data_IF_839664734114
#
_entry.id   IF_839664734114
#
_cell.length_a   1.000
_cell.length_b   1.000
_cell.length_c   1.000
_cell.angle_alpha   90.00
_cell.angle_beta   90.00
_cell.angle_gamma   90.00
#
_symmetry.space_group_name_H-M   'P 1'
#
loop_
_entity.id
_entity.type
_entity.pdbx_description
1 polymer ?
#
# COMPACT_ATOMS: atom_id res chain seq x y z
N UNK A 1 -80.16 -4.19 32.48
CA UNK A 1 -79.24 -3.37 32.05
C UNK A 1 -78.06 -2.61 32.28
N UNK A 2 -78.01 -2.36 33.39
CA UNK A 2 -77.37 -2.05 34.25
C UNK A 2 -75.65 -2.14 34.49
N UNK A 3 -75.76 -3.69 33.70
CA UNK A 3 -74.26 -3.95 34.65
C UNK A 3 -73.46 -4.33 33.36
N UNK A 4 -73.66 -4.38 32.31
CA UNK A 4 -72.84 -4.11 31.00
C UNK A 4 -72.03 -3.23 30.89
N UNK A 5 -72.99 -2.27 30.78
CA UNK A 5 -72.27 -0.63 31.26
C UNK A 5 -71.20 -0.14 31.68
N UNK A 6 -71.11 -0.81 33.05
CA UNK A 6 -70.07 -0.22 33.94
C UNK A 6 -68.72 -1.42 33.03
N UNK A 7 -69.09 -2.36 33.36
CA UNK A 7 -67.74 -3.01 32.86
C UNK A 7 -66.95 -2.54 31.56
N UNK A 8 -67.54 -2.20 30.40
CA UNK A 8 -67.10 -1.60 29.50
C UNK A 8 -66.18 -0.40 29.86
N UNK A 9 -66.72 0.81 30.63
CA UNK A 9 -66.03 1.69 31.24
C UNK A 9 -65.05 1.57 31.61
N UNK A 10 -64.90 0.24 32.81
CA UNK A 10 -63.50 0.02 33.53
C UNK A 10 -62.32 -0.64 32.53
N UNK A 11 -63.03 -1.62 31.37
CA UNK A 11 -61.76 -2.44 30.86
C UNK A 11 -61.67 -1.03 29.70
N UNK A 12 -62.16 0.15 29.19
CA UNK A 12 -61.70 1.35 28.36
C UNK A 12 -60.28 1.75 29.17
N UNK A 13 -60.39 2.38 30.64
CA UNK A 13 -60.01 3.15 31.52
C UNK A 13 -58.52 2.15 31.50
N UNK A 14 -58.73 1.33 31.89
CA UNK A 14 -57.73 0.33 32.24
C UNK A 14 -56.58 -0.26 30.96
N UNK A 15 -57.34 -0.47 29.43
CA UNK A 15 -56.74 -0.06 28.45
C UNK A 15 -56.05 0.72 28.09
N UNK A 16 -56.46 1.94 28.59
CA UNK A 16 -56.06 3.90 28.29
C UNK A 16 -54.68 3.65 28.81
N UNK A 17 -54.66 3.17 30.35
CA UNK A 17 -53.98 2.90 31.29
C UNK A 17 -52.38 2.70 30.99
N UNK A 18 -52.92 0.84 30.11
CA UNK A 18 -52.11 -0.19 29.72
C UNK A 18 -51.46 0.78 28.53
N UNK A 19 -52.31 1.40 27.44
CA UNK A 19 -51.34 2.05 26.67
C UNK A 19 -50.65 2.95 26.96
N UNK A 20 -51.01 3.61 27.39
CA UNK A 20 -50.11 4.91 27.83
C UNK A 20 -48.61 4.40 28.75
N UNK A 21 -48.84 3.46 29.45
CA UNK A 21 -47.59 2.76 30.23
C UNK A 21 -46.88 2.03 29.52
N UNK A 22 -47.48 1.50 28.71
CA UNK A 22 -46.73 1.12 27.25
C UNK A 22 -45.88 1.97 26.17
N UNK A 23 -46.56 3.52 25.85
CA UNK A 23 -46.04 4.34 25.39
C UNK A 23 -44.67 4.95 25.79
N UNK A 24 -45.01 5.13 27.31
CA UNK A 24 -44.06 5.72 27.97
C UNK A 24 -42.78 4.84 28.34
N UNK A 25 -42.70 3.51 28.38
CA UNK A 25 -42.02 2.63 28.14
C UNK A 25 -41.23 2.51 26.92
N UNK A 26 -41.88 2.42 26.11
CA UNK A 26 -41.44 3.05 24.31
C UNK A 26 -40.56 4.06 24.24
N UNK A 27 -40.79 4.88 25.01
CA UNK A 27 -40.57 6.36 24.11
C UNK A 27 -38.95 6.32 24.99
N UNK A 28 -38.98 5.68 26.01
CA UNK A 28 -37.66 5.87 27.05
C UNK A 28 -36.93 4.49 26.74
N UNK A 29 -37.25 3.45 26.28
CA UNK A 29 -36.51 2.86 25.45
C UNK A 29 -35.65 3.20 24.21
N UNK A 30 -36.58 3.97 23.12
CA UNK A 30 -35.69 4.63 22.40
C UNK A 30 -34.94 5.96 22.69
N UNK A 31 -35.15 6.97 23.68
CA UNK A 31 -34.28 7.95 24.09
C UNK A 31 -33.05 7.13 24.62
N UNK A 32 -33.12 6.34 25.28
CA UNK A 32 -31.49 5.62 26.12
C UNK A 32 -31.06 4.88 24.63
N UNK A 33 -31.64 4.08 23.52
CA UNK A 33 -31.01 3.65 22.77
C UNK A 33 -30.12 4.84 21.67
N UNK A 34 -30.69 6.13 21.55
CA UNK A 34 -30.08 7.18 21.16
C UNK A 34 -28.67 7.31 21.61
N UNK A 35 -29.09 7.54 22.81
CA UNK A 35 -27.61 7.77 23.88
C UNK A 35 -26.25 6.54 23.40
N UNK A 36 -26.61 5.70 23.57
CA UNK A 36 -26.27 4.44 23.62
C UNK A 36 -25.57 5.08 22.22
N UNK A 37 -26.20 5.14 21.12
CA UNK A 37 -25.34 5.02 19.55
C UNK A 37 -24.66 6.06 19.55
N UNK A 38 -24.95 7.58 20.54
CA UNK A 38 -24.30 8.41 20.15
C UNK A 38 -23.17 8.12 20.95
N UNK A 39 -22.74 7.72 21.67
CA UNK A 39 -21.80 7.22 22.63
C UNK A 39 -20.65 6.19 22.17
N UNK A 40 -21.57 5.11 21.28
CA UNK A 40 -20.63 4.10 20.42
C UNK A 40 -20.04 4.93 19.63
N UNK A 41 -20.48 6.38 18.78
CA UNK A 41 -19.60 6.75 17.61
C UNK A 41 -18.43 7.30 18.21
N UNK A 42 -18.06 7.35 19.50
CA UNK A 42 -16.89 7.97 20.22
C UNK A 42 -15.53 7.18 20.62
N UNK A 43 -16.39 5.66 20.29
CA UNK A 43 -15.33 4.78 21.17
C UNK A 43 -14.93 3.67 20.04
N UNK A 44 -13.00 3.77 20.18
CA UNK A 44 -13.07 2.46 18.32
C UNK A 44 -12.71 1.09 18.66
N UNK A 45 -12.94 0.61 19.60
CA UNK A 45 -12.63 -0.39 19.67
C UNK A 45 -14.06 -1.45 19.51
N UNK A 46 -13.89 -2.74 18.95
CA UNK A 46 -15.15 -3.62 18.53
C UNK A 46 -15.37 -4.32 19.92
N UNK A 47 -14.38 -4.92 20.64
CA UNK A 47 -14.57 -5.34 21.92
C UNK A 47 -15.34 -4.40 22.96
N UNK A 48 -14.85 -3.39 23.41
CA UNK A 48 -15.52 -2.52 24.43
C UNK A 48 -16.81 -1.68 24.07
N UNK A 49 -16.94 -2.11 22.45
CA UNK A 49 -18.19 -1.97 21.62
C UNK A 49 -19.29 -2.63 22.29
N UNK A 50 -18.58 -3.72 22.23
CA UNK A 50 -20.28 -4.95 22.41
C UNK A 50 -20.11 -5.19 23.81
N UNK A 51 -18.78 -5.10 24.83
CA UNK A 51 -19.53 -5.29 25.78
C UNK A 51 -20.43 -3.91 26.56
N UNK A 52 -20.35 -2.96 26.21
CA UNK A 52 -21.35 -1.70 26.31
C UNK A 52 -22.28 -1.96 26.19
N UNK A 53 -22.78 -1.99 24.71
CA UNK A 53 -24.12 -2.60 24.22
C UNK A 53 -24.35 -4.03 24.61
N UNK A 54 -24.00 -4.82 25.52
CA UNK A 54 -24.81 -5.60 25.83
C UNK A 54 -25.48 -5.67 27.40
N UNK A 55 -24.57 -4.80 27.95
CA UNK A 55 -25.26 -4.34 29.47
C UNK A 55 -26.55 -3.34 29.15
N UNK A 56 -26.66 -2.67 27.84
CA UNK A 56 -27.48 -1.50 27.59
C UNK A 56 -29.10 -2.67 27.39
N UNK A 57 -28.22 -3.36 26.07
CA UNK A 57 -29.65 -4.26 25.44
C UNK A 57 -30.20 -5.27 26.84
N UNK A 58 -29.49 -5.43 27.28
CA UNK A 58 -29.56 -6.81 28.74
C UNK A 58 -30.90 -5.76 29.72
N UNK A 59 -30.30 -4.56 30.15
CA UNK A 59 -31.48 -3.23 30.71
C UNK A 59 -32.77 -2.72 29.93
N UNK A 60 -32.12 -2.98 28.53
CA UNK A 60 -33.31 -2.32 27.95
C UNK A 60 -34.36 -3.45 27.79
N UNK A 61 -34.42 -4.66 27.13
CA UNK A 61 -35.08 -5.65 27.14
C UNK A 61 -34.92 -6.78 28.28
N UNK A 62 -34.26 -6.18 29.47
CA UNK A 62 -34.92 -7.30 30.73
C UNK A 62 -34.50 -9.06 30.44
N UNK A 63 -33.51 -8.93 29.78
CA UNK A 63 -32.97 -10.03 29.51
C UNK A 63 -31.66 -10.47 29.80
N UNK A 64 -31.45 -12.10 29.81
CA UNK A 64 -30.07 -12.16 30.31
C UNK A 64 -29.23 -12.83 29.16
N UNK A 65 -29.36 -12.86 27.91
CA UNK A 65 -28.44 -13.34 26.92
C UNK A 65 -28.41 -12.50 25.74
N UNK A 66 -27.34 -12.28 25.23
CA UNK A 66 -27.19 -11.04 24.02
C UNK A 66 -26.24 -12.25 23.41
N UNK A 67 -26.41 -12.65 22.30
CA UNK A 67 -25.60 -12.70 21.23
C UNK A 67 -25.88 -12.16 19.80
N UNK A 68 -24.85 -11.61 19.20
CA UNK A 68 -24.75 -11.04 17.81
C UNK A 68 -23.80 -11.97 16.89
N UNK A 69 -24.73 -12.10 15.76
CA UNK A 69 -24.31 -13.22 14.71
C UNK A 69 -24.25 -12.27 13.45
N UNK A 70 -23.25 -12.60 12.87
CA UNK A 70 -22.80 -11.82 11.49
C UNK A 70 -23.37 -13.16 10.48
N UNK A 71 -23.95 -12.31 9.20
CA UNK A 71 -23.87 -13.22 8.10
C UNK A 71 -22.68 -13.21 7.48
N UNK A 72 -22.44 -14.72 6.92
CA UNK A 72 -21.67 -14.89 5.71
C UNK A 72 -21.63 -14.34 4.76
N UNK A 73 -20.35 -14.04 3.85
CA UNK A 73 -20.86 -13.13 2.57
C UNK A 73 -21.48 -14.71 1.65
N UNK A 74 -21.61 -15.34 1.72
CA UNK A 74 -22.72 -16.66 1.31
C UNK A 74 -24.23 -16.59 1.67
N UNK A 75 -24.72 -15.92 2.74
CA UNK A 75 -26.24 -15.79 3.05
C UNK A 75 -26.12 -17.11 3.93
N UNK A 76 -25.57 -18.11 4.03
CA UNK A 76 -25.75 -19.17 4.88
C UNK A 76 -25.60 -19.86 5.79
N UNK A 77 -24.75 -19.54 6.07
CA UNK A 77 -24.34 -19.36 7.77
C UNK A 77 -24.20 -17.78 8.64
N UNK A 78 -24.78 -18.35 9.55
CA UNK A 78 -24.63 -17.05 11.03
C UNK A 78 -23.42 -17.27 11.94
N UNK A 79 -22.16 -16.20 11.71
CA UNK A 79 -21.36 -16.46 12.79
C UNK A 79 -21.21 -16.15 13.96
N UNK A 80 -21.07 -16.29 15.40
CA UNK A 80 -21.41 -15.47 16.71
C UNK A 80 -19.75 -14.86 16.29
N UNK A 81 -20.18 -13.14 16.98
CA UNK A 81 -19.36 -12.18 16.91
C UNK A 81 -19.33 -11.50 18.19
N UNK A 82 -20.24 -11.71 18.82
CA UNK A 82 -20.31 -11.44 20.22
C UNK A 82 -20.81 -12.04 20.94
N UNK A 83 -21.36 -12.82 22.55
CA UNK A 83 -21.86 -13.18 23.24
C UNK A 83 -21.93 -13.24 24.93
N UNK A 84 -22.66 -12.63 25.24
CA UNK A 84 -22.87 -11.82 26.80
C UNK A 84 -23.99 -12.68 27.00
N UNK A 85 -23.64 -14.45 27.69
CA UNK A 85 -24.83 -15.72 27.87
C UNK A 85 -24.16 -16.56 29.19
N UNK A 86 -23.51 -15.72 30.39
CA UNK A 86 -23.03 -16.98 30.86
C UNK A 86 -23.61 -17.75 31.77
N UNK A 87 -23.10 -18.91 32.00
CA UNK A 87 -22.14 -19.19 31.81
C UNK A 87 -21.81 -19.95 30.16
N UNK A 88 -22.58 -19.94 29.38
CA UNK A 88 -22.63 -20.91 28.32
C UNK A 88 -22.02 -20.03 27.11
N UNK A 89 -21.55 -18.71 27.59
CA UNK A 89 -20.77 -17.83 26.42
C UNK A 89 -19.43 -18.74 25.38
N UNK A 90 -18.46 -19.17 25.92
CA UNK A 90 -17.88 -19.63 25.03
C UNK A 90 -18.50 -20.87 24.12
N UNK A 91 -19.28 -21.47 24.52
CA UNK A 91 -19.56 -22.94 23.63
C UNK A 91 -20.78 -22.00 22.30
N UNK A 92 -21.28 -21.43 22.91
CA UNK A 92 -22.40 -19.92 22.15
C UNK A 92 -21.02 -19.58 20.82
N UNK A 93 -20.16 -18.63 21.52
CA UNK A 93 -19.04 -18.46 20.66
C UNK A 93 -18.48 -19.39 19.49
N UNK A 94 -18.50 -20.71 20.03
CA UNK A 94 -17.56 -21.14 19.04
C UNK A 94 -18.82 -21.91 17.90
N UNK A 95 -19.88 -22.04 17.99
CA UNK A 95 -20.60 -22.37 17.09
C UNK A 95 -21.55 -21.37 16.13
N UNK A 96 -21.40 -21.95 14.95
CA UNK A 96 -22.12 -20.76 13.81
C UNK A 96 -23.05 -21.79 13.37
N UNK A 97 -24.44 -20.93 12.96
CA UNK A 97 -25.57 -21.83 12.75
C UNK A 97 -26.03 -21.58 10.96
N UNK A 98 -26.39 -22.22 10.80
CA UNK A 98 -26.97 -22.51 9.19
C UNK A 98 -28.61 -22.02 9.40
N UNK A 99 -28.30 -20.78 8.48
CA UNK A 99 -29.54 -20.33 8.39
C UNK A 99 -30.99 -21.15 8.10
N UNK A 100 -30.85 -22.35 6.93
CA UNK A 100 -32.08 -22.90 6.63
C UNK A 100 -32.56 -23.78 8.13
N UNK A 101 -31.34 -23.97 9.06
CA UNK A 101 -31.56 -24.95 9.95
C UNK A 101 -31.94 -24.35 11.33
N UNK A 102 -31.87 -22.77 11.48
CA UNK A 102 -32.14 -22.50 13.00
C UNK A 102 -33.04 -21.36 12.84
N UNK A 103 -34.06 -21.06 14.49
CA UNK A 103 -34.64 -20.25 14.63
C UNK A 103 -34.16 -18.75 14.25
N UNK A 104 -33.03 -18.67 14.20
CA UNK A 104 -32.61 -16.94 13.98
C UNK A 104 -32.17 -17.08 12.45
N UNK A 105 -32.21 -18.07 11.63
CA UNK A 105 -32.16 -17.52 9.99
C UNK A 105 -33.64 -17.46 9.62
N UNK A 106 -34.69 -17.94 10.82
CA UNK A 106 -36.03 -17.46 10.42
C UNK A 106 -35.90 -15.63 10.13
N UNK A 107 -35.92 -15.56 11.01
CA UNK A 107 -35.61 -14.03 11.22
C UNK A 107 -35.04 -13.65 9.87
N UNK A 108 -33.68 -13.75 9.24
CA UNK A 108 -32.88 -13.33 8.15
C UNK A 108 -34.08 -13.78 7.32
N UNK A 109 -34.21 -14.96 6.58
CA UNK A 109 -35.80 -15.37 5.47
C UNK A 109 -36.46 -14.17 5.71
N UNK A 110 -36.67 -14.12 6.70
CA UNK A 110 -38.38 -13.19 6.66
C UNK A 110 -37.81 -11.40 6.65
N UNK A 111 -36.74 -11.45 7.17
CA UNK A 111 -36.14 -9.89 7.18
C UNK A 111 -37.04 -8.86 8.16
N UNK A 112 -37.43 -9.75 9.22
CA UNK A 112 -38.32 -8.82 10.77
C UNK A 112 -37.91 -10.15 11.64
N UNK A 113 -37.92 -9.15 12.91
CA UNK A 113 -37.75 -9.46 14.20
C UNK A 113 -38.88 -10.74 14.62
N UNK A 114 -38.20 -11.94 15.15
CA UNK A 114 -39.19 -12.89 15.60
C UNK A 114 -39.31 -13.04 16.73
N UNK A 115 -40.29 -13.67 17.67
CA UNK A 115 -39.93 -13.77 19.41
C UNK A 115 -41.18 -15.44 19.28
N UNK A 116 -39.70 -15.36 19.88
CA UNK A 116 -39.81 -17.91 20.11
C UNK A 116 -40.15 -17.98 21.36
N UNK A 117 -41.68 -17.39 22.25
CA UNK A 117 -41.37 -18.17 23.81
C UNK A 117 -41.76 -19.44 23.47
N UNK A 118 -40.74 -20.49 24.76
CA UNK A 118 -40.88 -21.48 24.28
C UNK A 118 -40.09 -22.47 23.46
N UNK A 119 -39.28 -21.77 22.73
CA UNK A 119 -37.55 -21.74 21.57
C UNK A 119 -37.48 -23.22 21.52
N UNK A 120 -37.33 -24.23 23.07
CA UNK A 120 -36.68 -25.25 22.82
C UNK A 120 -37.64 -26.08 22.23
N UNK A 121 -38.89 -25.67 21.79
CA UNK A 121 -40.15 -26.88 21.67
C UNK A 121 -40.74 -26.02 20.05
N UNK A 122 -40.50 -25.42 20.16
CA UNK A 122 -40.28 -24.79 18.20
C UNK A 122 -39.63 -25.77 17.07
N UNK A 123 -40.34 -25.89 15.75
CA UNK A 123 -39.72 -26.68 14.90
C UNK A 123 -38.32 -25.86 14.30
N UNK A 124 -37.66 -26.69 14.05
CA UNK A 124 -35.93 -25.94 13.87
C UNK A 124 -35.23 -25.37 14.90
N UNK A 125 -35.68 -25.38 16.04
CA UNK A 125 -34.92 -25.28 17.59
C UNK A 125 -33.43 -25.75 17.07
N UNK A 126 -32.31 -25.01 17.26
CA UNK A 126 -31.01 -25.91 17.36
C UNK A 126 -30.80 -25.69 18.55
N UNK A 127 -29.86 -26.99 19.08
CA UNK A 127 -29.37 -26.84 20.85
C UNK A 127 -28.19 -26.88 20.33
N UNK A 128 -27.38 -25.99 21.01
CA UNK A 128 -25.79 -25.37 20.61
C UNK A 128 -25.08 -26.35 21.81
N UNK A 129 -24.25 -27.44 20.99
CA UNK A 129 -23.48 -27.94 21.32
C UNK A 129 -22.72 -27.68 22.91
N UNK A 130 -22.67 -28.78 23.69
CA UNK A 130 -21.69 -28.18 25.12
C UNK A 130 -23.32 -27.30 26.29
N UNK A 131 -23.96 -26.96 25.73
CA UNK A 131 -24.81 -26.18 26.88
C UNK A 131 -26.19 -26.69 27.04
N UNK A 132 -26.86 -26.45 28.35
CA UNK A 132 -27.78 -27.44 28.90
C UNK A 132 -28.98 -27.00 27.81
N UNK A 133 -30.12 -28.22 28.21
CA UNK A 133 -31.21 -28.14 27.27
C UNK A 133 -32.23 -27.77 28.67
N UNK A 134 -32.31 -26.28 28.00
CA UNK A 134 -33.65 -25.51 29.10
C UNK A 134 -34.63 -25.55 28.20
N UNK A 135 -35.63 -25.69 29.27
CA UNK A 135 -37.09 -25.79 29.24
C UNK A 135 -37.94 -24.82 29.22
N UNK A 136 -37.48 -23.51 29.71
CA UNK A 136 -38.54 -22.19 29.60
C UNK A 136 -37.55 -21.12 28.72
N UNK A 137 -37.04 -21.28 27.73
CA UNK A 137 -36.49 -20.20 27.00
C UNK A 137 -37.07 -19.65 25.91
N UNK A 138 -37.08 -18.14 26.16
CA UNK A 138 -38.08 -17.09 25.28
C UNK A 138 -36.27 -16.57 24.66
N UNK A 139 -37.02 -16.61 23.95
CA UNK A 139 -36.25 -16.26 22.26
C UNK A 139 -36.13 -14.80 21.69
N UNK A 140 -36.26 -13.50 21.69
CA UNK A 140 -36.56 -12.77 20.56
C UNK A 140 -35.23 -12.75 19.71
N UNK A 141 -35.05 -12.74 18.26
CA UNK A 141 -34.26 -12.84 17.40
C UNK A 141 -34.77 -11.34 16.68
N UNK A 142 -33.54 -10.48 16.50
CA UNK A 142 -34.25 -9.05 15.81
C UNK A 142 -33.15 -9.34 14.62
N UNK A 143 -33.39 -9.20 13.61
CA UNK A 143 -32.66 -8.87 12.06
C UNK A 143 -31.86 -7.63 12.22
N UNK A 144 -30.20 -7.57 11.80
CA UNK A 144 -29.28 -6.74 11.77
C UNK A 144 -30.07 -6.15 9.97
N UNK A 145 -30.28 -4.92 9.83
CA UNK A 145 -30.56 -4.85 8.60
C UNK A 145 -29.57 -3.48 7.88
N UNK A 146 -28.92 -3.78 6.79
CA UNK A 146 -28.85 -2.45 6.10
C UNK A 146 -29.93 -1.53 5.36
N UNK A 147 -28.92 -0.45 4.83
CA UNK A 147 -29.87 0.55 4.19
C UNK A 147 -30.39 0.30 2.78
N UNK A 148 -30.31 -1.33 2.57
CA UNK A 148 -31.03 -1.46 1.17
C UNK A 148 -31.74 -2.40 2.23
N UNK A 149 -31.98 -2.32 3.42
CA UNK A 149 -32.99 -3.72 3.98
C UNK A 149 -32.90 -4.89 3.68
N UNK A 150 -31.21 -5.39 3.35
CA UNK A 150 -30.50 -6.65 3.45
C UNK A 150 -29.91 -7.00 4.67
N UNK A 151 -30.09 -8.41 4.97
CA UNK A 151 -29.88 -8.97 6.47
C UNK A 151 -28.42 -8.88 6.68
N UNK A 152 -27.59 -8.17 7.64
CA UNK A 152 -25.99 -8.71 7.68
C UNK A 152 -25.63 -9.35 8.90
N UNK A 153 -26.77 -9.96 9.50
CA UNK A 153 -26.74 -10.60 10.96
C UNK A 153 -27.83 -10.46 11.07
N UNK A 154 -28.12 -10.78 12.85
CA UNK A 154 -28.95 -10.80 13.88
C UNK A 154 -28.64 -10.50 15.00
N UNK A 155 -28.74 -10.36 15.95
CA UNK A 155 -29.30 -9.97 17.54
C UNK A 155 -29.98 -10.83 18.10
N UNK A 156 -29.36 -11.77 19.09
CA UNK A 156 -30.61 -12.92 19.62
C UNK A 156 -30.48 -12.92 21.31
N UNK A 157 -31.66 -12.21 21.61
CA UNK A 157 -32.19 -12.23 22.89
C UNK A 157 -32.56 -13.03 23.62
N UNK A 158 -32.50 -13.39 25.13
CA UNK A 158 -32.67 -14.31 25.76
C UNK A 158 -33.19 -14.13 27.17
N UNK A 159 -34.25 -14.77 27.63
CA UNK A 159 -35.18 -14.68 29.06
C UNK A 159 -35.70 -16.45 28.87
N UNK A 160 -35.16 -16.53 30.61
CA UNK A 160 -35.74 -17.33 31.08
C UNK A 160 -37.25 -17.48 31.74
N UNK A 161 -37.64 -16.34 32.46
CA UNK A 161 -38.16 -16.60 33.08
C UNK A 161 -39.60 -15.35 32.98
N UNK A 162 -39.29 -14.68 32.13
CA UNK A 162 -40.52 -13.84 30.82
C UNK A 162 -40.30 -14.36 29.54
N UNK A 163 -41.97 -13.99 29.11
CA UNK A 163 -42.41 -14.07 27.74
C UNK A 163 -41.84 -12.55 27.09
N UNK A 164 -41.39 -12.45 25.92
CA UNK A 164 -41.21 -10.96 25.20
C UNK A 164 -42.81 -10.87 24.69
N UNK A 165 -43.02 -9.46 24.71
CA UNK A 165 -44.20 -8.94 23.99
C UNK A 165 -43.99 -8.54 22.43
N UNK A 166 -44.91 -8.64 21.70
CA UNK A 166 -45.11 -8.05 20.42
C UNK A 166 -45.30 -7.05 20.22
N UNK A 167 -45.10 -5.63 21.33
CA UNK A 167 -44.88 -4.60 21.30
C UNK A 167 -43.03 -4.10 21.60
N UNK A 168 -42.33 -5.05 21.87
CA UNK A 168 -40.84 -5.18 22.02
C UNK A 168 -40.21 -5.25 20.98
N UNK A 169 -41.00 -5.68 19.46
CA UNK A 169 -39.96 -6.00 18.44
C UNK A 169 -39.87 -4.82 17.78
N UNK A 170 -41.16 -3.74 18.00
CA UNK A 170 -40.69 -2.21 17.15
C UNK A 170 -39.13 -1.70 17.57
N UNK A 171 -39.25 -2.07 19.25
CA UNK A 171 -37.71 -1.51 19.43
C UNK A 171 -36.44 -1.81 19.36
N UNK A 172 -36.97 -3.50 19.18
CA UNK A 172 -35.81 -4.50 18.69
C UNK A 172 -35.29 -4.40 17.34
N UNK A 173 -36.38 -3.98 16.70
CA UNK A 173 -35.89 -3.80 14.86
C UNK A 173 -35.01 -2.59 14.79
N UNK A 174 -35.60 -1.76 15.66
CA UNK A 174 -34.93 -0.07 15.31
C UNK A 174 -33.30 -0.03 15.81
N UNK A 175 -33.36 -1.06 17.09
CA UNK A 175 -31.95 -1.64 17.44
C UNK A 175 -30.95 -2.90 16.56
N UNK A 176 -31.68 -3.21 15.85
CA UNK A 176 -31.25 -3.92 14.41
C UNK A 176 -30.05 -3.16 13.54
N UNK A 177 -30.98 -2.07 13.25
CA UNK A 177 -30.90 -0.78 12.25
C UNK A 177 -29.65 -0.31 12.48
N UNK A 178 -30.09 0.04 13.69
CA UNK A 178 -28.31 0.79 14.44
C UNK A 178 -26.88 0.08 14.20
N UNK A 179 -27.21 -1.34 15.13
CA UNK A 179 -26.59 -1.84 14.80
C UNK A 179 -25.55 -2.47 13.87
N UNK A 180 -26.52 -3.28 12.65
CA UNK A 180 -26.00 -2.83 11.41
C UNK A 180 -25.03 -1.39 10.86
N UNK A 181 -25.90 -0.60 10.98
CA UNK A 181 -25.04 0.88 10.98
C UNK A 181 -23.50 0.87 11.55
N UNK A 182 -24.03 0.84 12.39
CA UNK A 182 -22.44 1.21 13.26
C UNK A 182 -21.55 0.02 12.96
N UNK A 183 -21.72 -1.48 12.68
CA UNK A 183 -20.61 -2.10 12.72
C UNK A 183 -19.98 -2.16 11.00
N UNK A 184 -21.33 -2.02 10.16
CA UNK A 184 -20.96 -1.37 8.82
C UNK A 184 -19.97 -0.30 8.94
N UNK A 185 -20.16 0.84 9.49
CA UNK A 185 -19.04 2.13 9.91
C UNK A 185 -17.98 2.03 10.22
N UNK A 186 -17.62 0.83 11.79
CA UNK A 186 -16.77 0.57 11.97
C UNK A 186 -15.90 -0.44 11.14
N UNK A 187 -16.16 -1.10 10.23
CA UNK A 187 -15.28 -1.69 9.40
C UNK A 187 -14.96 -1.02 8.03
N UNK A 188 -15.59 0.17 8.13
CA UNK A 188 -15.39 0.38 6.97
C UNK A 188 -13.62 1.72 7.43
N UNK A 189 -14.06 2.47 8.82
CA UNK A 189 -13.32 2.80 9.31
C UNK A 189 -11.94 2.20 9.81
N UNK A 190 -11.95 1.20 9.87
CA UNK A 190 -10.78 -0.16 9.63
C UNK A 190 -10.03 -0.61 8.65
N UNK A 191 -11.18 -0.50 7.56
CA UNK A 191 -10.07 -0.57 6.32
C UNK A 191 -9.44 0.44 5.51
N UNK A 192 -10.30 1.78 5.43
CA UNK A 192 -9.86 3.24 5.46
C UNK A 192 -8.71 3.27 6.08
N UNK A 193 -8.63 3.10 7.65
CA UNK A 193 -7.17 3.22 8.09
C UNK A 193 -6.07 2.50 7.61
N UNK A 194 -6.28 1.07 7.54
CA UNK A 194 -5.46 0.26 6.80
C UNK A 194 -4.69 0.89 5.66
N UNK A 195 -5.64 1.32 5.17
CA UNK A 195 -5.38 1.83 3.27
C UNK A 195 -4.58 3.10 3.50
N UNK A 196 -4.95 3.92 4.73
CA UNK A 196 -3.98 5.42 4.50
C UNK A 196 -2.53 4.81 5.07
N UNK A 197 -2.75 4.10 6.67
CA UNK A 197 -0.94 3.52 6.92
C UNK A 197 -0.47 2.91 6.11
N UNK A 198 -0.99 2.51 4.45
CA UNK A 198 -0.14 1.73 3.83
C UNK A 198 0.29 2.60 2.92
N UNK A 199 -0.27 3.38 2.30
CA UNK A 199 -0.51 4.83 1.59
C UNK A 199 1.10 5.56 2.04
N UNK A 200 0.56 6.07 3.62
CA UNK A 200 1.76 6.70 4.21
C UNK A 200 3.21 5.66 4.41
N UNK A 201 3.34 4.57 4.71
CA UNK A 201 4.36 3.73 4.40
C UNK A 201 4.60 3.93 2.68
N UNK A 202 3.73 3.68 2.18
CA UNK A 202 4.44 3.48 0.55
C UNK A 202 5.34 4.60 0.28
N UNK A 203 4.68 5.92 0.60
CA UNK A 203 5.00 7.28 0.13
C UNK A 203 5.98 7.50 0.98
N UNK A 204 6.23 6.75 2.43
CA UNK A 204 7.84 7.26 2.75
C UNK A 204 9.11 6.31 2.70
N UNK A 205 8.25 5.18 1.76
CA UNK A 205 9.53 4.67 0.70
C UNK A 205 9.76 5.04 0.15
N UNK A 206 9.29 5.91 -0.68
CA UNK A 206 9.35 6.39 -2.21
C UNK A 206 10.46 7.35 -1.69
N UNK A 207 9.76 8.38 -1.15
CA UNK A 207 10.75 9.41 -0.62
C UNK A 207 12.04 9.09 -0.18
N UNK A 208 11.90 7.79 0.81
CA UNK A 208 13.56 7.58 1.08
C UNK A 208 14.61 7.10 -0.22
N UNK A 209 13.49 6.05 -1.40
CA UNK A 209 14.63 6.34 -2.13
C UNK A 209 14.69 6.63 -2.85
N UNK A 210 14.25 7.65 -3.39
CA UNK A 210 14.53 8.79 -4.39
C UNK A 210 15.36 10.11 -3.49
N UNK A 211 15.39 10.50 -2.18
CA UNK A 211 16.56 11.28 -1.12
C UNK A 211 18.08 10.34 -1.51
N UNK A 212 18.00 8.93 -0.69
CA UNK A 212 19.54 8.30 -0.94
C UNK A 212 19.63 7.43 -2.01
N UNK A 213 19.03 7.83 -3.05
CA UNK A 213 19.64 7.43 -4.41
C UNK A 213 21.19 8.18 -4.67
N UNK A 214 21.60 7.51 -5.45
CA UNK A 214 23.15 8.08 -6.28
C UNK A 214 23.07 8.49 -7.05
N UNK A 215 22.01 8.69 -7.56
CA UNK A 215 22.21 9.69 -9.23
C UNK A 215 21.09 11.08 -8.57
N UNK A 216 20.97 12.28 -9.27
CA UNK A 216 20.57 13.23 -9.40
C UNK A 216 19.17 12.70 -9.73
N UNK A 217 17.78 13.14 -8.91
CA UNK A 217 16.37 12.46 -9.78
C UNK A 217 15.81 14.07 -9.64
N UNK A 218 15.01 14.36 -10.90
CA UNK A 218 13.94 15.86 -10.99
C UNK A 218 12.96 15.00 -11.56
N UNK A 219 11.71 15.76 -11.54
CA UNK A 219 10.51 15.98 -12.44
C UNK A 219 10.26 16.89 -12.76
N UNK A 220 9.04 16.59 -13.82
CA UNK A 220 8.81 18.47 -14.76
C UNK A 220 7.41 17.88 -15.09
N UNK A 221 6.70 18.89 -15.36
CA UNK A 221 5.43 19.22 -15.77
C UNK A 221 5.98 18.94 -17.78
N UNK A 222 4.65 18.58 -18.32
CA UNK A 222 4.88 19.18 -19.95
C UNK A 222 5.20 20.64 -20.11
N UNK A 223 4.61 21.52 -19.96
CA UNK A 223 5.80 22.97 -19.64
C UNK A 223 7.19 23.42 -19.62
N UNK A 224 7.74 22.06 -18.70
CA UNK A 224 9.03 22.34 -18.32
C UNK A 224 9.56 22.61 -17.08
N UNK A 225 8.45 22.89 -16.18
CA UNK A 225 8.70 23.49 -15.05
C UNK A 225 9.06 22.12 -13.73
N UNK A 226 10.26 22.30 -13.33
CA UNK A 226 10.57 21.13 -11.97
C UNK A 226 9.50 21.25 -10.96
N UNK A 227 9.16 20.18 -11.15
CA UNK A 227 8.10 19.76 -9.81
C UNK A 227 8.66 19.43 -8.84
N UNK A 228 10.10 18.23 -8.68
CA UNK A 228 11.16 17.60 -7.98
C UNK A 228 12.03 17.73 -8.05
N UNK A 229 13.30 17.57 -7.33
CA UNK A 229 14.67 17.35 -7.14
C UNK A 229 15.01 16.62 -5.95
N UNK A 230 15.85 15.88 -6.37
CA UNK A 230 16.65 15.04 -5.15
C UNK A 230 17.84 15.61 -4.31
N UNK A 231 18.27 15.55 -3.64
CA UNK A 231 19.37 15.98 -3.35
C UNK A 231 20.81 16.35 -3.96
N UNK A 232 20.84 14.54 -4.23
CA UNK A 232 21.98 13.96 -5.06
C UNK A 232 21.93 15.33 -6.02
N UNK A 233 21.19 15.88 -6.95
CA UNK A 233 20.93 16.88 -8.41
C UNK A 233 21.55 18.06 -7.98
N UNK A 234 21.53 18.56 -6.62
CA UNK A 234 22.06 20.00 -6.03
C UNK A 234 23.18 19.48 -5.58
N UNK A 235 23.63 18.33 -5.06
CA UNK A 235 25.24 18.31 -5.36
C UNK A 235 25.87 18.15 -6.74
N UNK A 236 25.46 17.88 -7.49
CA UNK A 236 25.76 17.57 -8.66
C UNK A 236 25.96 19.37 -9.36
N UNK A 237 24.57 19.70 -9.50
CA UNK A 237 24.76 21.21 -10.05
C UNK A 237 25.44 22.12 -9.32
N UNK A 238 26.09 22.32 -7.83
CA UNK A 238 26.17 23.34 -6.91
C UNK A 238 25.14 23.78 -6.79
N UNK A 239 23.82 23.42 -6.88
CA UNK A 239 23.33 23.76 -6.66
C UNK A 239 22.52 24.87 -4.99
N UNK A 240 22.25 25.76 -4.79
CA UNK A 240 22.30 26.44 -3.21
C UNK A 240 20.58 25.44 -2.35
N UNK A 241 19.49 25.15 -3.45
CA UNK A 241 18.51 25.17 -2.58
C UNK A 241 17.84 24.38 -3.56
N UNK A 242 16.56 23.28 -3.46
CA UNK A 242 15.70 22.91 -3.92
C UNK A 242 14.78 23.82 -5.12
N UNK A 243 14.42 24.83 -4.11
CA UNK A 243 13.90 26.00 -4.97
C UNK A 243 14.58 27.00 -5.97
N UNK A 244 15.86 27.23 -5.83
CA UNK A 244 16.38 27.46 -6.37
C UNK A 244 16.58 26.89 -8.09
N UNK A 245 16.57 25.69 -8.00
CA UNK A 245 16.89 24.62 -8.79
C UNK A 245 15.29 24.76 -9.47
N UNK A 246 14.28 24.62 -8.29
CA UNK A 246 12.71 24.14 -9.16
C UNK A 246 12.26 25.70 -9.77
N UNK A 247 12.67 26.98 -9.76
CA UNK A 247 12.85 28.39 -10.21
C UNK A 247 13.29 28.25 -11.98
N UNK A 248 13.79 27.19 -11.77
CA UNK A 248 14.31 26.76 -13.84
C UNK A 248 13.26 26.29 -14.37
N UNK A 249 13.14 26.77 -15.62
CA UNK A 249 12.11 26.06 -16.57
C UNK A 249 13.28 25.72 -17.65
N UNK A 250 13.10 24.25 -18.27
CA UNK A 250 13.44 23.26 -18.49
C UNK A 250 14.02 23.96 -20.04
N UNK A 251 12.78 24.48 -20.57
CA UNK A 251 12.80 24.72 -22.08
C UNK A 251 12.80 25.77 -21.98
N UNK A 252 13.29 27.02 -21.20
CA UNK A 252 13.27 28.49 -21.38
C UNK A 252 14.82 28.85 -21.09
N UNK A 253 15.56 27.76 -20.42
CA UNK A 253 16.46 28.30 -19.36
C UNK A 253 17.80 28.25 -20.75
N UNK A 254 18.58 29.65 -20.68
CA UNK A 254 19.64 29.30 -21.57
C UNK A 254 20.47 28.56 -21.84
N UNK A 255 21.36 28.16 -20.35
CA UNK A 255 22.31 27.29 -20.59
C UNK A 255 21.40 25.82 -20.97
N UNK A 256 20.35 25.56 -20.49
CA UNK A 256 19.65 24.19 -20.77
C UNK A 256 19.56 23.92 -22.05
N UNK A 257 19.12 25.13 -22.98
CA UNK A 257 18.91 25.22 -24.42
C UNK A 257 20.23 25.08 -25.24
N UNK A 258 21.37 25.54 -24.68
CA UNK A 258 22.74 25.60 -25.42
C UNK A 258 23.40 24.34 -25.42
N UNK A 259 23.06 23.60 -24.09
CA UNK A 259 23.44 22.36 -24.07
C UNK A 259 22.84 21.03 -24.80
N UNK A 260 21.68 21.60 -25.38
CA UNK A 260 20.74 20.53 -26.38
C UNK A 260 19.46 20.05 -25.05
N UNK A 261 19.63 20.02 -23.94
CA UNK A 261 18.68 18.86 -23.02
C UNK A 261 17.74 19.40 -22.74
N UNK A 262 17.07 20.72 -23.44
CA UNK A 262 15.63 21.11 -23.43
C UNK A 262 15.21 20.74 -25.06
N UNK A 263 15.81 20.22 -25.46
CA UNK A 263 15.13 19.66 -26.92
C UNK A 263 15.06 18.30 -27.07
N UNK A 264 15.62 17.77 -26.14
CA UNK A 264 15.66 16.13 -25.57
C UNK A 264 14.85 15.96 -24.71
N UNK A 265 14.66 16.89 -23.70
CA UNK A 265 13.00 16.77 -22.72
C UNK A 265 11.99 17.12 -23.88
N UNK A 266 12.04 17.83 -24.56
CA UNK A 266 10.58 18.19 -25.57
C UNK A 266 10.67 16.91 -26.18
N UNK A 267 11.14 16.40 -26.18
CA UNK A 267 11.03 14.99 -27.56
C UNK A 267 10.38 13.88 -26.78
N UNK A 268 11.22 13.99 -25.38
CA UNK A 268 10.45 13.05 -24.30
C UNK A 268 9.05 12.66 -24.52
N UNK A 269 8.58 14.21 -23.93
CA UNK A 269 7.24 14.36 -24.02
C UNK A 269 6.70 14.31 -24.72
N UNK A 270 6.99 14.72 -26.49
CA UNK A 270 6.31 14.97 -27.52
C UNK A 270 5.72 13.27 -27.76
N UNK A 271 6.85 12.44 -28.04
CA UNK A 271 7.12 11.28 -28.52
C UNK A 271 6.57 10.02 -27.48
N UNK A 272 6.85 10.50 -26.18
CA UNK A 272 6.73 9.31 -24.99
C UNK A 272 7.66 8.41 -25.18
N UNK A 273 8.70 8.39 -25.54
CA UNK A 273 10.07 7.63 -25.69
C UNK A 273 11.20 7.85 -24.75
N UNK A 274 11.94 7.19 -24.15
CA UNK A 274 13.08 7.27 -23.42
C UNK A 274 14.42 7.89 -24.32
N UNK A 275 15.10 9.20 -23.57
CA UNK A 275 15.80 9.44 -24.14
C UNK A 275 17.28 9.61 -23.53
N UNK A 276 18.91 8.61 -23.69
CA UNK A 276 19.60 9.08 -23.03
C UNK A 276 21.14 10.17 -23.54
N UNK A 277 21.69 10.51 -22.79
CA UNK A 277 22.89 11.20 -23.83
C UNK A 277 23.99 11.65 -22.56
N UNK A 278 25.46 12.07 -22.82
CA UNK A 278 26.10 12.63 -22.03
C UNK A 278 26.82 13.78 -22.34
N UNK A 279 26.91 14.79 -21.74
CA UNK A 279 27.59 15.90 -21.85
C UNK A 279 28.10 16.29 -21.12
N UNK A 280 28.80 17.54 -21.25
CA UNK A 280 29.35 18.50 -20.45
C UNK A 280 28.69 19.26 -20.24
N UNK A 281 28.46 19.87 -18.70
CA UNK A 281 27.63 21.09 -18.60
C UNK A 281 28.47 21.81 -17.37
N UNK A 282 27.72 23.29 -17.69
CA UNK A 282 28.27 24.44 -16.77
C UNK A 282 27.05 24.84 -15.77
N UNK A 283 26.89 24.61 -14.61
CA UNK A 283 25.57 24.64 -14.36
C UNK A 283 25.58 26.51 -14.12
N UNK A 284 24.41 27.19 -13.64
CA UNK A 284 23.95 29.06 -13.21
C UNK A 284 25.05 29.27 -12.44
N UNK A 285 25.64 28.29 -11.37
CA UNK A 285 26.37 28.47 -9.96
C UNK A 285 27.58 28.30 -10.11
N UNK A 286 27.80 28.46 -11.19
CA UNK A 286 29.46 27.90 -12.10
C UNK A 286 29.89 26.66 -11.84
N UNK A 287 29.38 25.74 -11.44
CA UNK A 287 30.01 24.59 -11.43
C UNK A 287 30.14 23.90 -13.06
N UNK A 288 31.15 23.22 -12.96
CA UNK A 288 31.32 22.62 -14.05
C UNK A 288 31.53 20.70 -14.44
N UNK A 289 30.63 20.20 -14.94
CA UNK A 289 30.58 18.60 -14.31
C UNK A 289 30.17 17.69 -15.99
N UNK A 290 30.48 16.61 -16.13
CA UNK A 290 30.24 15.71 -17.48
C UNK A 290 28.95 15.04 -16.66
N UNK A 291 27.97 14.92 -17.33
CA UNK A 291 26.72 14.81 -16.74
C UNK A 291 26.33 13.46 -17.70
N UNK A 292 25.68 12.64 -17.53
CA UNK A 292 25.24 11.49 -17.83
C UNK A 292 23.95 11.51 -17.74
N UNK A 293 22.51 11.73 -18.51
CA UNK A 293 21.38 11.16 -18.24
C UNK A 293 20.36 10.92 -18.70
N UNK A 294 19.44 10.47 -18.25
CA UNK A 294 18.23 9.62 -18.59
C UNK A 294 16.97 10.32 -18.87
N UNK A 295 16.35 10.73 -19.34
CA UNK A 295 14.76 10.84 -19.36
C UNK A 295 13.60 10.15 -20.18
N UNK A 296 12.82 10.44 -19.20
CA UNK A 296 12.01 9.24 -19.61
C UNK A 296 10.48 10.50 -19.22
N UNK A 297 9.68 10.13 -20.23
CA UNK A 297 8.18 10.32 -19.88
C UNK A 297 7.19 9.93 -18.98
N UNK A 298 6.62 10.63 -18.27
CA UNK A 298 6.00 10.40 -17.01
C UNK A 298 4.34 9.90 -17.46
N UNK A 299 3.25 9.32 -17.27
CA UNK A 299 2.09 9.18 -17.81
C UNK A 299 0.86 9.03 -17.02
N UNK A 300 -0.63 9.66 -16.95
CA UNK A 300 -1.67 9.36 -16.30
C UNK A 300 -1.99 7.90 -16.07
N UNK A 301 -3.60 7.80 -15.47
CA UNK A 301 -4.05 6.92 -15.78
C UNK A 301 -4.92 6.76 -17.50
N UNK A 302 -5.17 7.59 -18.27
CA UNK A 302 -5.29 7.47 -19.69
C UNK A 302 -4.15 7.79 -20.65
N UNK A 303 -2.74 6.57 -20.11
CA UNK A 303 -1.35 6.97 -20.70
C UNK A 303 -1.61 8.36 -21.48
N UNK A 304 -1.80 9.33 -20.70
CA UNK A 304 -1.23 10.65 -21.57
C UNK A 304 -0.08 11.16 -20.61
N UNK A 305 0.90 11.80 -22.32
CA UNK A 305 2.21 12.32 -21.18
C UNK A 305 1.71 13.42 -20.15
N UNK A 306 2.51 13.78 -19.16
CA UNK A 306 1.89 14.75 -17.79
C UNK A 306 2.89 15.53 -17.72
N UNK A 307 4.14 14.45 -17.97
CA UNK A 307 5.58 15.05 -17.95
C UNK A 307 6.76 14.42 -18.34
N UNK A 308 7.94 14.73 -17.35
CA UNK A 308 9.13 13.56 -18.14
C UNK A 308 10.02 13.62 -16.36
N UNK A 309 10.86 12.49 -15.97
CA UNK A 309 11.46 12.12 -14.94
C UNK A 309 13.00 11.92 -15.44
N UNK A 310 13.85 12.83 -15.19
CA UNK A 310 14.88 12.75 -15.27
C UNK A 310 16.12 12.13 -14.24
N UNK A 311 16.93 11.40 -14.62
CA UNK A 311 18.40 10.85 -13.80
C UNK A 311 19.50 11.41 -14.24
N UNK A 312 20.09 11.73 -13.48
CA UNK A 312 21.63 12.57 -13.72
C UNK A 312 22.90 11.56 -13.11
N UNK A 313 23.63 11.69 -13.60
CA UNK A 313 24.78 10.74 -12.78
C UNK A 313 26.10 11.60 -13.27
N UNK A 314 26.78 12.01 -12.22
CA UNK A 314 28.32 13.06 -12.50
C UNK A 314 29.69 11.69 -12.82
N UNK A 315 29.59 11.69 -14.13
CA UNK A 315 30.51 11.27 -14.96
C UNK A 315 32.03 11.34 -14.56
N UNK A 316 32.22 12.63 -14.17
CA UNK A 316 33.34 13.76 -14.32
C UNK A 316 34.39 13.40 -13.86
N UNK A 317 34.89 12.31 -12.98
CA UNK A 317 35.52 11.41 -12.13
C UNK A 317 36.58 10.18 -13.27
N UNK A 318 34.85 9.83 -14.29
CA UNK A 318 35.46 8.72 -14.97
C UNK A 318 36.01 9.58 -16.83
N UNK A 319 35.50 10.58 -16.55
CA UNK A 319 36.27 11.12 -18.26
C UNK A 319 37.35 11.99 -17.58
N UNK A 320 37.77 12.24 -16.45
CA UNK A 320 39.13 12.98 -16.04
C UNK A 320 39.89 11.55 -16.04
N UNK A 321 39.60 10.70 -15.99
CA UNK A 321 40.31 9.72 -15.62
C UNK A 321 40.71 8.96 -17.00
N UNK A 322 40.19 8.75 -18.16
CA UNK A 322 40.09 8.45 -19.47
C UNK A 322 41.56 9.27 -20.08
N UNK A 323 40.75 10.70 -19.52
CA UNK A 323 41.58 11.68 -19.91
C UNK A 323 42.69 11.93 -19.47
N UNK A 324 43.65 11.38 -18.10
CA UNK A 324 44.66 11.63 -17.47
C UNK A 324 45.02 10.21 -18.42
N UNK A 325 44.50 8.99 -18.71
CA UNK A 325 45.42 7.72 -18.89
C UNK A 325 45.82 8.13 -21.02
N UNK A 326 44.62 8.73 -21.82
CA UNK A 326 45.11 9.23 -22.80
C UNK A 326 46.60 10.08 -22.94
N UNK A 327 46.23 11.29 -22.10
CA UNK A 327 47.18 11.95 -21.76
C UNK A 327 48.52 11.35 -21.56
N UNK A 328 48.59 10.40 -20.68
CA UNK A 328 49.66 9.37 -20.28
C UNK A 328 50.48 8.53 -21.34
N UNK A 329 49.81 7.90 -21.98
CA UNK A 329 50.03 7.19 -23.20
C UNK A 329 49.98 7.79 -24.11
N UNK A 330 49.86 8.92 -24.54
CA UNK A 330 50.81 10.25 -25.61
C UNK A 330 52.08 10.41 -25.21
N UNK A 331 52.06 10.57 -24.14
CA UNK A 331 52.90 11.56 -23.40
C UNK A 331 54.71 10.34 -23.25
N UNK A 332 54.12 8.94 -22.89
CA UNK A 332 55.20 8.20 -22.89
C UNK A 332 55.18 7.53 -24.55
N UNK A 333 54.26 7.75 -25.12
CA UNK A 333 54.60 7.20 -27.04
C UNK A 333 55.70 8.39 -27.43
N UNK A 334 55.61 9.82 -27.17
CA UNK A 334 56.43 10.56 -27.72
C UNK A 334 57.21 10.35 -26.94
N UNK A 335 57.54 10.39 -25.56
CA UNK A 335 59.00 9.93 -24.57
C UNK A 335 59.97 8.88 -25.96
N UNK A 336 59.12 7.92 -25.84
CA UNK A 336 59.96 6.24 -26.45
C UNK A 336 60.21 6.61 -27.80
N UNK A 337 59.40 7.17 -28.28
CA UNK A 337 59.25 7.39 -30.25
C UNK A 337 60.86 8.21 -30.07
N UNK A 338 61.20 9.58 -29.09
CA UNK A 338 62.67 10.72 -29.17
C UNK A 338 63.46 9.82 -29.02
N UNK A 339 63.44 8.59 -27.58
CA UNK A 339 64.86 8.51 -27.53
C UNK A 339 65.88 7.30 -28.15
N UNK A 340 66.91 8.04 -28.40
CA UNK A 340 68.16 7.36 -28.66
C UNK A 340 68.28 5.73 -28.37
N UNK A 341 67.56 5.36 -28.36
CA UNK A 341 67.63 3.66 -27.72
C UNK A 341 66.53 2.85 -28.21
N UNK A 342 66.65 1.39 -28.14
CA UNK A 342 65.60 0.61 -28.32
C UNK A 342 64.63 0.16 -27.42
N UNK A 343 63.08 0.87 -27.55
CA UNK A 343 62.22 0.14 -26.30
C UNK A 343 60.94 -0.77 -26.94
N UNK A 344 60.76 -1.58 -26.51
CA UNK A 344 59.75 -2.37 -26.39
C UNK A 344 58.94 -2.90 -25.02
N UNK A 345 57.76 -3.50 -24.75
CA UNK A 345 57.22 -3.68 -23.75
C UNK A 345 56.52 -4.80 -24.62
N UNK A 346 56.01 -5.74 -23.09
CA UNK A 346 55.99 -7.06 -23.40
C UNK A 346 54.61 -7.09 -22.24
N UNK A 347 53.81 -8.07 -22.67
CA UNK A 347 52.64 -8.36 -21.69
C UNK A 347 52.93 -9.40 -20.84
N UNK A 348 52.36 -9.81 -19.59
CA UNK A 348 52.74 -10.91 -18.95
C UNK A 348 53.17 -12.43 -19.36
N UNK A 349 52.61 -12.55 -20.76
CA UNK A 349 52.80 -13.34 -21.35
C UNK A 349 53.87 -13.48 -22.42
N UNK A 350 55.32 -12.49 -22.15
CA UNK A 350 56.06 -12.32 -22.96
C UNK A 350 55.91 -12.09 -24.44
N UNK A 351 54.34 -11.72 -24.65
CA UNK A 351 54.56 -11.39 -25.95
C UNK A 351 54.62 -9.86 -26.66
N UNK A 352 55.52 -9.27 -27.31
CA UNK A 352 55.44 -7.98 -27.45
C UNK A 352 54.45 -7.29 -27.92
N UNK A 353 53.90 -6.25 -27.43
CA UNK A 353 52.88 -5.13 -27.86
C UNK A 353 52.81 -3.28 -28.10
N UNK A 354 54.16 -3.53 -28.08
CA UNK A 354 54.58 -2.55 -28.27
C UNK A 354 55.84 -2.33 -28.65
N UNK A 355 56.67 -1.38 -29.44
CA UNK A 355 58.17 -0.98 -30.44
C UNK A 355 58.08 0.45 -30.54
N UNK A 356 59.39 1.12 -30.38
CA UNK A 356 59.22 2.47 -30.61
C UNK A 356 60.09 2.47 -31.75
N UNK A 357 60.01 3.84 -32.39
CA UNK A 357 59.78 4.37 -33.37
C UNK A 357 61.35 4.09 -34.25
N UNK A 358 62.61 4.43 -32.99
CA UNK A 358 63.81 3.98 -33.36
C UNK A 358 64.16 2.57 -33.22
N UNK A 359 63.41 1.64 -33.00
CA UNK A 359 63.57 0.45 -33.26
C UNK A 359 63.23 0.28 -34.42
N UNK A 360 62.22 0.13 -35.01
CA UNK A 360 61.15 0.30 -36.28
C UNK A 360 61.71 0.70 -37.56
N UNK A 361 62.73 2.08 -37.04
CA UNK A 361 63.64 2.54 -38.31
C UNK A 361 64.75 1.79 -38.63
N UNK A 362 65.58 1.14 -37.14
CA UNK A 362 66.59 0.24 -37.32
C UNK A 362 66.22 -0.92 -38.12
N UNK A 363 65.64 -1.49 -37.52
CA UNK A 363 65.13 -2.82 -38.32
C UNK A 363 64.28 -3.13 -39.72
N UNK A 364 63.51 -1.57 -39.66
CA UNK A 364 63.42 -1.94 -41.17
C UNK A 364 61.93 -2.30 -41.31
N UNK A 365 61.41 -2.79 -40.11
CA UNK A 365 60.28 -3.62 -40.12
C UNK A 365 59.07 -3.06 -39.60
N UNK A 366 57.89 -3.21 -39.93
CA UNK A 366 56.59 -2.47 -39.40
C UNK A 366 56.30 -3.01 -38.13
N UNK A 367 55.65 -1.97 -36.94
CA UNK A 367 55.19 -2.47 -36.13
C UNK A 367 54.38 -3.91 -36.33
N UNK A 368 53.53 -4.02 -37.03
CA UNK A 368 52.85 -5.24 -37.41
C UNK A 368 53.13 -6.86 -37.25
N UNK A 369 54.98 -6.59 -37.83
CA UNK A 369 55.39 -7.25 -38.15
C UNK A 369 56.31 -8.02 -37.12
N UNK A 370 56.57 -7.10 -36.24
CA UNK A 370 57.12 -6.86 -34.96
C UNK A 370 56.47 -7.33 -33.72
N UNK A 371 55.08 -7.19 -33.35
CA UNK A 371 54.25 -7.68 -32.72
C UNK A 371 54.63 -9.12 -32.28
N UNK A 372 54.13 -9.60 -31.18
CA UNK A 372 54.25 -10.82 -30.79
C UNK A 372 55.74 -11.35 -30.76
N UNK A 373 55.98 -12.59 -31.23
CA UNK A 373 57.30 -12.80 -31.54
C UNK A 373 58.25 -12.25 -33.11
N UNK A 374 57.39 -11.40 -33.52
CA UNK A 374 58.07 -10.64 -34.38
C UNK A 374 59.81 -10.77 -34.51
N UNK A 375 60.10 -10.18 -33.61
CA UNK A 375 61.65 -9.87 -32.93
C UNK A 375 62.49 -10.56 -33.03
N UNK A 376 62.18 -12.27 -33.02
CA UNK A 376 62.68 -13.27 -33.23
C UNK A 376 63.35 -13.19 -34.65
N UNK A 377 62.85 -13.20 -35.61
CA UNK A 377 63.31 -13.08 -36.84
C UNK A 377 64.66 -11.76 -37.48
N UNK A 378 64.57 -10.59 -36.49
CA UNK A 378 65.85 -10.25 -36.81
C UNK A 378 66.99 -10.35 -35.75
N UNK A 379 67.27 -12.41 -34.96
CA UNK A 379 67.73 -12.67 -34.86
C UNK A 379 68.67 -13.39 -35.54
N UNK A 380 70.34 -13.59 -35.71
CA UNK A 380 71.28 -14.68 -36.24
C UNK A 380 69.97 -15.94 -35.85
N UNK A 381 69.85 -16.56 -37.11
CA UNK A 381 69.43 -18.50 -37.27
C UNK A 381 70.26 -18.81 -36.50
N UNK A 382 70.80 -19.15 -36.40
CA UNK A 382 72.07 -19.86 -35.26
C UNK A 382 71.83 -19.71 -33.67
N UNK A 383 71.40 -18.77 -33.32
CA UNK A 383 71.11 -18.15 -32.11
C UNK A 383 69.67 -17.98 -31.99
N UNK A 384 68.99 -18.02 -32.57
CA UNK A 384 67.56 -17.29 -32.26
C UNK A 384 66.54 -18.69 -31.54
N UNK A 385 66.95 -19.94 -31.86
CA UNK A 385 66.07 -20.54 -30.94
C UNK A 385 66.55 -21.02 -29.22
N UNK A 386 67.69 -20.59 -28.85
CA UNK A 386 68.70 -20.24 -27.81
C UNK A 386 67.58 -19.20 -27.41
N UNK A 387 67.67 -18.01 -27.94
CA UNK A 387 67.04 -16.71 -27.42
C UNK A 387 65.67 -16.69 -26.73
N UNK A 388 64.82 -17.00 -27.83
CA UNK A 388 63.60 -17.77 -27.63
C UNK A 388 63.33 -18.39 -26.53
N UNK A 389 64.13 -19.59 -25.87
CA UNK A 389 63.71 -20.47 -25.47
C UNK A 389 64.59 -19.75 -23.93
N UNK A 390 65.31 -18.80 -23.59
CA UNK A 390 65.57 -17.93 -22.58
C UNK A 390 64.36 -16.91 -22.38
N UNK A 391 64.14 -16.04 -23.24
CA UNK A 391 63.29 -15.13 -23.35
C UNK A 391 61.86 -15.25 -22.83
N UNK A 392 61.54 -16.69 -22.83
CA UNK A 392 60.13 -17.84 -22.88
C UNK A 392 60.16 -18.39 -21.03
N UNK A 393 61.60 -18.30 -20.44
CA UNK A 393 61.65 -18.93 -19.06
C UNK A 393 62.19 -17.65 -18.34
N UNK A 394 62.49 -16.62 -18.44
CA UNK A 394 62.76 -15.81 -17.56
C UNK A 394 60.86 -14.93 -17.09
#
# INVERSE_FOLDING_TARGET
MSFLSKNHSNSDKENRRQARSNLVKFSRRQERLLEIVQDLITHYEENVLFEKLAIEIKALFECIGVTIYMLDPSGETLNPVFCDEPPNTEEILKTSLNVNNCLAGRSIRAKRGMIFNDATKQPGAYQIPGTPVEHDDHLMVIPMLDRNHQPTGVIALLRQDAQFEVNELTSGNILGIYLSTLLSNAQNYKALKKEVKAREESEQRFRTLVKFAPLGIMSTDTEGNILQVNPKLLEILGSPSAEATMAINLFDFPLLIKAGVSDDIKKVIQLGTILENEIEYTSKWGKSVYIRYVVAPNFDENHAVVGAVGSFEDITERKLAELALSVSEKRFREMANTAPVFIWTTDQNAVCNYFNKSWLEFTGRTLEQELGNGWAKGIYPEDAEKCREIYTAA
#
